data_IF_699311549872
#
_entry.id   IF_699311549872
#
_cell.length_a   1.000
_cell.length_b   1.000
_cell.length_c   1.000
_cell.angle_alpha   90.00
_cell.angle_beta   90.00
_cell.angle_gamma   90.00
#
_symmetry.space_group_name_H-M   'P 1'
#
loop_
_entity.id
_entity.type
_entity.pdbx_description
1 polymer ?
#
# COMPACT_ATOMS: atom_id res chain seq x y z
N UNK A 1 -27.10 22.54 -15.56
CA UNK A 1 -26.96 21.83 -14.73
C UNK A 1 -25.56 22.48 -14.60
N UNK A 2 -25.09 22.98 -13.19
CA UNK A 2 -24.05 23.48 -12.41
C UNK A 2 -22.94 22.23 -12.57
N UNK A 3 -21.48 22.48 -13.23
CA UNK A 3 -21.02 22.00 -13.28
C UNK A 3 -19.89 22.22 -11.89
N UNK A 4 -19.37 21.48 -11.15
CA UNK A 4 -19.07 21.52 -10.22
C UNK A 4 -17.27 21.85 -9.88
N UNK A 5 -16.73 22.67 -9.84
CA UNK A 5 -14.96 22.95 -9.85
C UNK A 5 -14.58 22.04 -9.03
N UNK A 6 -13.52 21.10 -9.76
CA UNK A 6 -12.73 20.15 -8.97
C UNK A 6 -12.01 20.33 -7.70
N UNK A 7 -12.05 21.52 -7.12
CA UNK A 7 -11.52 22.47 -6.02
C UNK A 7 -12.74 21.55 -4.94
N UNK A 8 -14.05 21.39 -5.52
CA UNK A 8 -14.85 21.45 -4.59
C UNK A 8 -15.76 19.68 -4.16
N UNK A 9 -14.58 18.70 -5.20
CA UNK A 9 -14.80 17.67 -5.19
C UNK A 9 -13.80 16.79 -3.99
N UNK A 10 -14.55 16.18 -3.02
CA UNK A 10 -13.91 15.44 -2.13
C UNK A 10 -13.68 13.99 -2.32
N UNK A 11 -14.29 13.52 -2.70
CA UNK A 11 -14.31 11.78 -3.28
C UNK A 11 -13.94 11.80 -4.89
N UNK A 12 -13.12 11.23 -5.18
CA UNK A 12 -12.71 11.53 -6.53
C UNK A 12 -12.54 9.60 -6.89
N UNK A 13 -13.54 8.82 -7.87
CA UNK A 13 -13.57 7.68 -8.58
C UNK A 13 -12.70 7.62 -9.89
N UNK A 14 -11.45 7.19 -10.28
CA UNK A 14 -10.71 7.27 -11.44
C UNK A 14 -11.02 5.78 -12.29
N UNK A 15 -11.69 5.33 -13.57
CA UNK A 15 -12.04 3.56 -13.60
C UNK A 15 -10.64 3.41 -14.88
N UNK A 16 -10.07 4.89 -15.19
CA UNK A 16 -8.55 4.15 -16.13
C UNK A 16 -7.67 3.86 -14.92
N UNK A 17 -6.45 2.93 -15.78
CA UNK A 17 -6.00 2.60 -14.62
C UNK A 17 -4.20 3.37 -14.75
N UNK A 18 -4.18 4.75 -15.15
CA UNK A 18 -3.11 5.86 -14.38
C UNK A 18 -4.03 6.58 -13.82
N UNK A 19 -3.32 7.04 -13.06
CA UNK A 19 -2.96 8.55 -12.70
C UNK A 19 -2.93 9.55 -14.11
N UNK A 20 -3.92 10.97 -13.69
CA UNK A 20 -3.68 11.98 -14.78
C UNK A 20 -2.46 12.16 -14.70
N UNK A 21 -1.57 12.14 -15.48
CA UNK A 21 -0.56 13.48 -16.19
C UNK A 21 -0.58 14.67 -15.10
N UNK A 22 -1.89 15.17 -15.00
CA UNK A 22 -2.33 16.76 -14.76
C UNK A 22 -2.25 16.67 -13.01
N UNK A 23 -1.99 15.75 -11.92
CA UNK A 23 -2.06 15.74 -10.59
C UNK A 23 -1.11 17.38 -10.56
N UNK A 24 -0.23 17.70 -11.10
CA UNK A 24 0.96 18.41 -10.93
C UNK A 24 0.29 20.01 -10.64
N UNK A 25 -1.32 20.19 -10.64
CA UNK A 25 -1.42 21.88 -11.26
C UNK A 25 -2.44 21.70 -9.46
N UNK A 26 -2.37 21.54 -8.73
CA UNK A 26 -3.15 21.80 -7.12
C UNK A 26 -4.65 21.27 -7.65
N UNK A 27 -5.34 20.85 -8.05
CA UNK A 27 -6.42 20.99 -8.80
C UNK A 27 -7.07 19.64 -7.66
N UNK A 28 -6.05 19.24 -7.29
CA UNK A 28 -6.26 17.47 -6.18
C UNK A 28 -5.97 17.82 -4.78
N UNK A 29 -5.79 19.32 -4.64
CA UNK A 29 -5.40 19.81 -2.98
C UNK A 29 -6.86 19.20 -2.22
N UNK A 30 -7.75 19.25 -2.58
CA UNK A 30 -9.11 19.16 -2.07
C UNK A 30 -9.70 17.43 -1.87
N UNK A 31 -9.29 16.88 -2.87
CA UNK A 31 -9.56 15.39 -2.30
C UNK A 31 -9.27 14.99 -1.02
N UNK A 32 -10.42 13.97 -0.44
CA UNK A 32 -10.12 13.24 0.67
C UNK A 32 -9.70 12.00 0.68
N UNK A 33 -10.98 11.37 -0.51
CA UNK A 33 -11.29 10.19 -0.81
C UNK A 33 -10.49 9.79 -2.05
N UNK A 34 -10.04 9.17 -2.36
CA UNK A 34 -9.85 8.43 -3.75
C UNK A 34 -9.31 7.12 -4.07
N UNK A 35 -10.10 7.05 -4.97
CA UNK A 35 -10.22 5.40 -5.28
C UNK A 35 -9.17 5.10 -7.19
N UNK A 36 -8.64 4.26 -7.08
CA UNK A 36 -8.37 4.41 -8.24
C UNK A 36 -7.71 2.85 -8.50
N UNK A 37 -7.89 2.28 -10.18
CA UNK A 37 -8.17 1.18 -10.56
C UNK A 37 -6.40 0.65 -10.91
N UNK A 38 -4.98 1.77 -11.52
CA UNK A 38 -4.33 1.37 -11.21
C UNK A 38 -3.08 2.17 -11.30
N UNK A 39 -1.94 2.44 -10.51
CA UNK A 39 -1.07 2.68 -10.53
C UNK A 39 0.20 2.36 -10.29
N UNK A 40 1.74 2.67 -10.60
CA UNK A 40 2.84 2.49 -10.25
C UNK A 40 3.26 2.95 -8.76
N UNK A 41 4.14 1.96 -7.70
CA UNK A 41 5.01 2.85 -7.24
C UNK A 41 5.28 4.61 -7.01
N UNK A 42 5.71 4.95 -7.96
CA UNK A 42 5.96 6.53 -8.37
C UNK A 42 4.99 6.65 -8.43
N UNK A 43 4.08 7.08 -8.67
CA UNK A 43 2.39 7.33 -8.21
C UNK A 43 2.12 7.60 -7.43
N UNK A 44 2.21 6.43 -6.28
CA UNK A 44 1.65 6.15 -4.97
C UNK A 44 3.02 7.72 -4.38
N UNK A 45 3.80 7.69 -4.27
CA UNK A 45 4.70 8.51 -3.75
C UNK A 45 4.42 10.03 -4.39
N UNK A 46 3.69 10.30 -5.50
CA UNK A 46 3.52 11.48 -6.30
C UNK A 46 2.26 11.96 -5.55
N UNK A 47 1.00 11.16 -5.20
CA UNK A 47 -0.41 11.22 -4.59
C UNK A 47 0.34 11.45 -3.50
N UNK A 48 0.79 11.17 -2.42
CA UNK A 48 1.42 10.71 -0.63
C UNK A 48 1.79 12.62 -0.99
N UNK A 49 2.78 13.62 -1.86
CA UNK A 49 2.96 14.45 -1.74
C UNK A 49 2.24 15.30 -2.76
N UNK A 50 1.33 15.12 -3.67
CA UNK A 50 0.67 16.24 -4.37
C UNK A 50 -0.73 16.28 -3.61
N UNK A 51 -1.10 15.40 -2.66
CA UNK A 51 -2.98 15.55 -2.16
C UNK A 51 -2.98 15.42 -0.29
N UNK A 52 -2.16 16.54 -0.60
CA UNK A 52 -2.25 16.92 1.12
C UNK A 52 -3.54 16.71 2.06
N UNK A 53 -4.62 16.30 1.23
CA UNK A 53 -6.11 16.19 2.27
C UNK A 53 -6.27 15.38 2.29
N UNK A 54 -5.44 13.98 1.80
CA UNK A 54 -5.93 12.66 0.99
C UNK A 54 -5.97 11.90 2.69
N UNK A 55 -7.46 11.70 3.16
CA UNK A 55 -7.26 10.74 4.06
C UNK A 55 -7.49 8.81 3.52
N UNK A 56 -7.98 9.10 2.95
CA UNK A 56 -8.26 7.13 1.91
C UNK A 56 -8.04 7.06 0.64
N UNK A 57 -7.07 6.22 0.35
CA UNK A 57 -6.77 5.73 -0.63
C UNK A 57 -6.75 4.37 -1.14
N UNK A 58 -7.99 3.80 -1.95
CA UNK A 58 -8.11 2.52 -2.57
C UNK A 58 -7.42 2.44 -3.79
N UNK A 59 -6.48 1.45 -4.30
CA UNK A 59 -6.17 0.83 -5.22
C UNK A 59 -6.13 -0.21 -5.77
N UNK A 60 -6.46 -0.17 -7.09
CA UNK A 60 -6.84 -2.22 -6.99
C UNK A 60 -5.39 -2.65 -7.62
N UNK A 61 -5.16 -1.81 -8.30
CA UNK A 61 -3.63 -2.66 -9.13
C UNK A 61 -2.47 -1.88 -8.46
N UNK A 62 -1.25 -2.11 -8.08
CA UNK A 62 0.27 -1.19 -7.88
C UNK A 62 1.03 -2.08 -8.66
N UNK A 63 1.20 -2.01 -9.45
CA UNK A 63 2.69 -2.37 -10.91
C UNK A 63 3.67 -1.81 -10.17
N UNK A 64 4.98 -2.50 -10.40
CA UNK A 64 6.51 -2.49 -9.89
C UNK A 64 6.58 -2.22 -11.34
N UNK A 65 7.01 -0.05 -11.14
CA UNK A 65 7.12 0.42 -12.06
C UNK A 65 8.03 1.59 -11.47
N UNK A 66 8.91 0.98 -10.30
CA UNK A 66 9.79 1.20 -10.26
C UNK A 66 10.87 2.17 -10.09
N UNK A 67 11.32 3.47 -10.92
CA UNK A 67 12.35 3.97 -11.77
C UNK A 67 13.91 4.03 -10.22
N UNK A 68 14.68 4.46 -10.80
CA UNK A 68 15.51 4.80 -10.03
C UNK A 68 15.69 6.11 -9.06
N UNK A 69 14.64 6.99 -10.03
CA UNK A 69 14.77 8.29 -9.40
C UNK A 69 12.99 8.25 -8.08
N UNK A 70 12.51 7.16 -8.84
CA UNK A 70 11.71 6.85 -7.26
C UNK A 70 12.52 6.39 -6.23
N UNK A 71 13.22 5.54 -6.32
CA UNK A 71 13.74 4.83 -5.27
C UNK A 71 14.77 6.17 -4.28
N UNK A 72 15.51 7.21 -5.30
CA UNK A 72 16.15 8.40 -4.54
C UNK A 72 15.40 9.22 -4.02
N UNK A 73 14.34 9.18 -4.48
CA UNK A 73 13.05 10.48 -4.16
C UNK A 73 12.58 9.64 -2.61
N UNK A 74 12.25 8.52 -2.42
CA UNK A 74 11.66 7.62 -1.43
C UNK A 74 12.40 8.14 -0.21
N UNK A 75 13.91 7.86 -0.55
CA UNK A 75 15.39 7.72 0.52
C UNK A 75 15.30 9.43 1.10
N UNK A 76 15.24 10.29 0.07
CA UNK A 76 15.38 11.80 0.57
C UNK A 76 14.25 12.84 0.75
N UNK A 77 12.86 12.40 -0.05
CA UNK A 77 11.88 13.05 0.32
C UNK A 77 11.23 12.64 2.04
N UNK A 78 11.33 13.80 3.22
CA UNK A 78 10.71 13.43 4.25
C UNK A 78 9.44 14.09 5.35
N UNK A 79 9.15 15.02 3.62
CA UNK A 79 7.97 15.16 3.87
C UNK A 79 6.41 13.89 4.64
N UNK A 80 5.77 14.11 5.52
CA UNK A 80 4.99 13.47 6.15
C UNK A 80 3.30 13.62 5.47
N UNK A 81 2.88 12.69 5.55
CA UNK A 81 1.70 12.71 4.99
C UNK A 81 0.50 12.61 5.84
N UNK A 82 0.29 13.33 6.93
CA UNK A 82 -0.36 13.47 8.19
C UNK A 82 -1.70 12.96 8.18
N UNK A 83 -2.20 13.49 7.08
CA UNK A 83 -3.63 13.13 6.90
C UNK A 83 -4.13 11.82 6.69
N UNK A 84 -3.42 11.05 6.14
CA UNK A 84 -3.70 9.46 5.07
C UNK A 84 -4.00 8.67 6.43
N UNK A 85 -5.19 8.15 6.77
CA UNK A 85 -5.83 7.36 7.40
C UNK A 85 -5.76 5.75 6.76
N UNK A 86 -6.41 5.95 5.56
CA UNK A 86 -6.92 4.52 4.78
C UNK A 86 -6.05 4.10 3.91
N UNK A 87 -5.07 3.02 3.68
CA UNK A 87 -4.63 2.54 2.32
C UNK A 87 -5.18 1.16 2.23
N UNK A 88 -5.53 0.86 0.91
CA UNK A 88 -6.34 -0.12 1.04
C UNK A 88 -5.57 -0.41 -1.17
N UNK A 89 -5.11 -1.56 -1.20
CA UNK A 89 -4.40 -2.31 -2.14
C UNK A 89 -4.89 -3.58 -2.42
N UNK A 90 -5.33 -3.57 -3.52
CA UNK A 90 -6.43 -4.84 -3.53
C UNK A 90 -5.64 -5.62 -4.77
N UNK A 91 -4.41 -5.67 -4.98
CA UNK A 91 -2.96 -6.16 -5.88
C UNK A 91 -2.12 -5.67 -5.53
N UNK A 92 -1.02 -5.63 -5.05
CA UNK A 92 0.23 -4.87 -5.18
C UNK A 92 1.45 -6.33 -6.01
N UNK A 93 1.60 -6.07 -7.06
CA UNK A 93 2.58 -6.65 -7.76
C UNK A 93 3.96 -5.94 -8.24
N UNK A 94 4.45 -5.54 -6.68
CA UNK A 94 5.60 -4.59 -6.30
C UNK A 94 6.26 -5.10 -5.24
N UNK A 95 7.59 -4.91 -5.15
CA UNK A 95 8.33 -5.15 -3.71
C UNK A 95 7.50 -4.75 -2.53
N UNK A 96 7.18 -5.13 -1.83
CA UNK A 96 7.07 -4.66 -0.49
C UNK A 96 7.36 -3.58 0.49
N UNK A 97 8.89 -4.17 0.57
CA UNK A 97 9.91 -3.46 1.22
C UNK A 97 9.73 -1.69 0.50
N UNK A 98 9.51 -1.21 -0.34
CA UNK A 98 9.56 -0.21 -1.02
C UNK A 98 8.26 0.43 -0.54
N UNK A 99 6.78 -0.18 -0.62
CA UNK A 99 6.03 0.03 0.06
C UNK A 99 6.03 0.66 1.32
N UNK A 100 6.81 -0.31 2.23
CA UNK A 100 7.00 -0.19 3.92
C UNK A 100 7.51 1.59 3.67
N UNK A 101 8.55 1.36 2.97
CA UNK A 101 9.66 3.21 3.11
C UNK A 101 8.87 3.91 3.03
N UNK A 102 7.78 3.99 1.87
CA UNK A 102 6.90 4.89 1.44
C UNK A 102 5.81 4.95 2.65
N UNK A 103 5.07 4.07 3.74
CA UNK A 103 4.51 4.19 4.72
C UNK A 103 4.80 4.77 5.79
N UNK A 104 6.77 4.35 6.14
CA UNK A 104 6.89 5.64 7.24
C UNK A 104 6.56 6.99 7.35
N UNK A 105 5.92 7.80 5.66
CA UNK A 105 5.13 9.36 5.87
C UNK A 105 4.25 9.19 6.26
N UNK A 106 3.52 7.78 6.14
CA UNK A 106 2.22 8.18 6.83
C UNK A 106 2.04 7.60 8.41
N UNK A 107 2.36 8.61 9.06
CA UNK A 107 2.62 8.33 10.73
C UNK A 107 1.05 7.70 11.30
N UNK A 108 0.27 8.77 10.70
CA UNK A 108 -1.36 8.61 11.06
C UNK A 108 -1.91 7.96 10.80
N UNK A 109 -1.15 6.88 9.73
CA UNK A 109 -2.27 5.68 9.33
C UNK A 109 -3.08 4.63 10.11
N UNK A 110 -4.36 4.29 9.89
CA UNK A 110 -4.88 3.70 11.07
C UNK A 110 -6.31 2.39 10.28
N UNK A 111 -5.56 1.74 9.10
CA UNK A 111 -6.13 1.36 8.25
C UNK A 111 -5.05 0.88 7.35
N UNK A 112 -4.55 -0.20 6.87
CA UNK A 112 -3.44 -0.74 5.98
C UNK A 112 -4.42 -2.01 5.62
N UNK A 113 -4.88 -2.40 4.19
CA UNK A 113 -5.25 -3.34 3.62
C UNK A 113 -4.65 -3.70 2.38
N UNK A 114 -3.49 -4.61 2.42
CA UNK A 114 -2.75 -5.31 1.19
C UNK A 114 -3.13 -6.53 0.73
N UNK A 115 -3.00 -6.96 -0.32
CA UNK A 115 -2.84 -8.07 -1.00
C UNK A 115 -1.93 -8.19 -1.45
N UNK A 116 -0.97 -8.84 -1.71
CA UNK A 116 0.31 -9.10 -2.02
C UNK A 116 0.19 -10.77 -3.44
N UNK A 117 0.35 -10.26 -3.92
CA UNK A 117 1.07 -11.61 -5.21
C UNK A 117 2.84 -11.44 -5.62
N UNK A 118 2.90 -12.92 -5.60
CA UNK A 118 4.59 -13.45 -5.94
C UNK A 118 5.47 -12.30 -5.45
N UNK A 119 5.27 -11.90 -4.19
CA UNK A 119 6.55 -11.70 -3.51
C UNK A 119 6.99 -12.05 -2.24
N UNK A 120 8.28 -12.92 -2.76
CA UNK A 120 8.53 -13.52 -1.33
C UNK A 120 9.52 -12.89 0.10
N UNK A 121 9.71 -11.99 -0.62
CA UNK A 121 10.54 -10.69 0.17
C UNK A 121 9.01 -10.38 1.03
N UNK A 122 7.83 -10.37 0.99
CA UNK A 122 6.50 -10.53 2.45
C UNK A 122 6.60 -11.57 3.35
N UNK A 123 7.53 -12.52 3.41
CA UNK A 123 7.85 -13.83 4.31
C UNK A 123 8.74 -13.06 5.52
N UNK A 124 8.94 -11.83 5.90
CA UNK A 124 9.70 -11.30 7.17
C UNK A 124 9.16 -10.95 8.23
N UNK A 125 8.38 -11.49 8.63
CA UNK A 125 7.12 -11.00 10.08
C UNK A 125 8.11 -10.38 11.18
N UNK A 126 9.20 -10.80 11.52
CA UNK A 126 9.74 -10.01 12.50
C UNK A 126 10.35 -8.30 11.50
N UNK A 127 10.45 -8.07 10.47
CA UNK A 127 10.97 -7.32 10.02
C UNK A 127 10.03 -6.01 9.96
N UNK A 128 8.60 -7.02 9.09
CA UNK A 128 7.39 -6.41 9.57
C UNK A 128 6.90 -5.54 10.49
N UNK A 129 7.08 -6.32 11.90
CA UNK A 129 6.65 -6.29 13.24
C UNK A 129 7.51 -4.57 13.39
N UNK A 130 8.63 -5.07 13.34
CA UNK A 130 9.47 -3.73 13.57
C UNK A 130 9.08 -2.55 12.87
N UNK A 131 9.24 -2.40 11.78
CA UNK A 131 8.67 -1.37 10.82
C UNK A 131 6.93 -0.85 10.95
N UNK A 132 6.29 -1.69 11.54
CA UNK A 132 5.06 -1.17 12.26
C UNK A 132 5.12 -0.92 13.57
N UNK A 133 5.42 -1.02 14.22
CA UNK A 133 5.72 -0.44 15.80
C UNK A 133 6.45 1.12 15.63
N UNK A 134 7.52 0.71 14.54
CA UNK A 134 8.68 2.01 14.66
C UNK A 134 8.07 3.06 13.95
N UNK A 135 6.94 2.51 13.40
CA UNK A 135 6.51 4.15 11.90
C UNK A 135 4.97 4.18 11.84
N UNK A 136 4.70 2.99 12.26
CA UNK A 136 3.09 3.10 12.33
C UNK A 136 1.82 2.78 13.08
N UNK A 137 2.45 3.62 14.62
CA UNK A 137 1.88 3.62 16.02
C UNK A 137 0.63 3.68 16.06
N UNK A 138 -0.11 4.53 15.31
CA UNK A 138 -1.94 4.58 15.18
C UNK A 138 -2.41 3.37 14.30
N UNK A 139 -1.89 2.53 13.68
CA UNK A 139 -2.18 1.72 12.86
C UNK A 139 -3.27 0.79 13.86
N UNK A 140 -4.26 0.85 13.52
CA UNK A 140 -5.39 -0.02 14.50
C UNK A 140 -6.23 -1.25 14.26
N UNK A 141 -6.22 -1.22 12.37
CA UNK A 141 -6.41 -2.02 11.39
C UNK A 141 -5.19 -2.80 10.63
N UNK A 142 -5.14 -3.89 10.34
CA UNK A 142 -3.77 -4.48 9.84
C UNK A 142 -4.75 -5.64 8.85
N UNK A 143 -4.52 -5.77 7.77
CA UNK A 143 -5.41 -7.16 6.84
C UNK A 143 -4.11 -7.13 6.10
N UNK A 144 -4.01 -8.04 5.84
CA UNK A 144 -2.43 -8.27 4.67
C UNK A 144 -2.85 -10.14 4.56
N UNK A 145 -3.08 -10.16 2.98
CA UNK A 145 -2.86 -11.64 2.16
C UNK A 145 -1.84 -11.52 1.28
N UNK A 146 -1.72 -12.72 1.16
CA UNK A 146 -0.30 -12.26 0.24
C UNK A 146 -0.25 -13.78 -0.08
N UNK A 147 -0.37 -14.32 -1.72
CA UNK A 147 -0.67 -15.07 -2.48
C UNK A 147 1.24 -15.45 -3.19
N UNK A 148 1.24 -16.76 -2.68
CA UNK A 148 2.56 -17.40 -3.32
C UNK A 148 2.62 -18.73 -4.36
N UNK A 149 3.09 -18.10 -5.48
CA UNK A 149 2.83 -19.18 -6.85
C UNK A 149 4.32 -20.21 -6.04
N UNK A 150 3.83 -21.81 -6.16
CA UNK A 150 4.11 -22.81 -6.24
C UNK A 150 5.49 -23.08 -6.59
N UNK A 151 6.07 -21.96 -7.53
CA UNK A 151 7.20 -21.95 -8.01
C UNK A 151 8.14 -21.20 -7.32
N UNK A 152 7.81 -20.36 -6.58
CA UNK A 152 8.70 -19.28 -5.12
C UNK A 152 8.33 -19.86 -4.10
N UNK A 153 7.70 -21.22 -4.16
CA UNK A 153 7.21 -22.08 -2.51
C UNK A 153 9.20 -22.60 -2.57
N UNK A 154 9.71 -22.94 -2.92
CA UNK A 154 11.09 -23.30 -2.66
C UNK A 154 11.64 -22.28 -2.00
N UNK A 155 11.89 -21.50 -1.99
CA UNK A 155 12.35 -20.51 -1.41
C UNK A 155 11.57 -19.62 -0.06
N UNK A 156 10.61 -20.60 0.40
CA UNK A 156 9.75 -19.75 1.34
C UNK A 156 10.10 -21.35 2.90
N UNK A 157 10.67 -20.80 3.35
CA UNK A 157 10.46 -21.81 4.82
C UNK A 157 9.91 -21.46 5.56
N UNK A 158 8.63 -22.43 6.11
CA UNK A 158 7.18 -22.65 6.65
C UNK A 158 7.50 -22.27 8.12
N UNK A 159 8.70 -21.70 8.64
CA UNK A 159 8.75 -21.40 10.10
C UNK A 159 8.72 -19.84 10.14
N UNK A 160 9.09 -19.18 8.74
CA UNK A 160 8.93 -17.84 8.68
C UNK A 160 7.21 -17.03 8.40
N UNK A 161 6.74 -18.37 8.13
CA UNK A 161 5.21 -18.46 8.04
C UNK A 161 4.56 -18.14 9.19
N UNK A 162 5.29 -19.16 9.93
CA UNK A 162 4.89 -19.45 11.54
C UNK A 162 4.83 -18.11 12.31
N UNK A 163 5.60 -17.04 12.25
CA UNK A 163 6.56 -16.15 12.72
C UNK A 163 5.10 -14.97 12.48
N UNK A 164 4.55 -15.48 11.48
CA UNK A 164 3.23 -14.47 11.88
C UNK A 164 2.20 -15.00 12.50
N UNK A 165 2.24 -15.81 13.01
CA UNK A 165 1.61 -16.52 14.08
C UNK A 165 1.90 -16.38 15.70
N UNK A 166 2.53 -15.14 15.72
CA UNK A 166 3.27 -15.18 17.15
C UNK A 166 2.15 -14.02 18.16
N UNK A 167 2.54 -13.47 19.47
CA UNK A 167 1.71 -12.75 20.62
C UNK A 167 1.30 -11.43 19.70
N UNK A 168 2.44 -10.67 18.77
CA UNK A 168 1.95 -9.44 18.21
C UNK A 168 0.99 -9.77 17.08
N UNK A 169 1.01 -10.32 16.19
CA UNK A 169 0.08 -10.70 15.02
C UNK A 169 -1.16 -11.22 15.55
N UNK A 170 -1.26 -12.14 16.13
CA UNK A 170 -2.25 -13.14 17.03
C UNK A 170 -3.28 -12.41 18.01
N UNK A 171 -2.58 -11.93 19.30
CA UNK A 171 -3.11 -11.02 20.01
C UNK A 171 -3.50 -10.15 20.70
N UNK A 172 -2.43 -9.12 19.73
CA UNK A 172 -2.29 -7.71 20.85
C UNK A 172 -3.25 -6.95 19.94
N UNK A 173 -3.56 -6.98 18.63
CA UNK A 173 -4.35 -5.96 18.07
C UNK A 173 -5.23 -6.90 16.55
N UNK A 174 -5.67 -8.10 16.93
CA UNK A 174 -6.34 -9.25 15.94
C UNK A 174 -5.94 -8.96 14.25
N UNK A 175 -4.81 -8.80 14.49
CA UNK A 175 -4.09 -8.57 12.61
C UNK A 175 -4.66 -9.80 11.99
N UNK A 176 -5.14 -9.47 10.68
CA UNK A 176 -6.04 -10.28 9.72
C UNK A 176 -4.59 -11.02 8.73
N UNK A 177 -4.02 -11.77 9.02
CA UNK A 177 -3.30 -12.61 8.48
C UNK A 177 -3.31 -13.69 7.41
N UNK A 178 -3.63 -13.53 6.34
CA UNK A 178 -4.40 -14.90 5.32
C UNK A 178 -3.18 -15.22 4.33
N UNK A 179 -3.09 -16.46 4.07
CA UNK A 179 -1.26 -16.35 2.80
C UNK A 179 -2.47 -17.84 2.51
N UNK A 180 -2.18 -18.15 1.00
CA UNK A 180 -2.15 -18.63 -0.01
C UNK A 180 -1.25 -19.29 -0.87
N UNK A 181 -0.93 -20.68 -1.21
CA UNK A 181 0.09 -21.23 -1.47
C UNK A 181 -0.98 -21.70 -2.56
N UNK A 182 -0.54 -21.46 -4.21
CA UNK A 182 -1.29 -21.68 -4.89
C UNK A 182 -0.03 -22.26 -6.36
N UNK A 183 -0.76 -23.42 -7.19
CA UNK A 183 -0.27 -24.02 -8.04
C UNK A 183 -0.67 -22.73 -9.30
N UNK A 184 0.78 -22.05 -10.22
CA UNK A 184 0.27 -21.47 -11.07
C UNK A 184 -0.64 -21.84 -11.83
N UNK A 185 -1.22 -23.29 -12.13
CA UNK A 185 -2.05 -24.02 -13.00
C UNK A 185 -3.60 -23.96 -12.32
N UNK A 186 -3.70 -23.30 -11.05
CA UNK A 186 -5.34 -23.60 -10.43
C UNK A 186 -6.15 -22.43 -10.58
N UNK A 187 -5.34 -21.44 -11.21
CA UNK A 187 -6.56 -20.12 -12.51
C UNK A 187 -7.19 -20.22 -13.35
N UNK A 188 -8.50 -21.04 -13.35
CA UNK A 188 -9.49 -20.89 -14.03
C UNK A 188 -10.17 -19.95 -14.35
#
# INVERSE_FOLDING_TARGET
MPILPVSQIQTLITPSASIPETISGGQWSSIVHLSISGCGLDDLFVLFTNIPELKYLRIENVSNNVTNVTINSIGNNKSLVNNMKTLHIDCLNSSIDYLFQLLERAPNLENLILFSFHDPSIIDASRRQILIVSSLRYLKNFKFKFHIANILQKSINEENLKEFQNQFWYNERRWYTEYFISNIFDVG
#
